data_IF_749236983873
#
_entry.id   IF_749236983873
#
_cell.length_a   1.000
_cell.length_b   1.000
_cell.length_c   1.000
_cell.angle_alpha   90.00
_cell.angle_beta   90.00
_cell.angle_gamma   90.00
#
_symmetry.space_group_name_H-M   'P 1'
#
loop_
_entity.id
_entity.type
_entity.pdbx_description
1 polymer ?
#
# COMPACT_ATOMS: atom_id res chain seq x y z
N UNK A 1 25.46 1.67 2.42
CA UNK A 1 23.70 1.26 1.53
C UNK A 1 23.49 0.27 1.81
N UNK A 2 24.34 -0.74 1.58
CA UNK A 2 23.67 -2.83 1.77
C UNK A 2 23.26 -2.62 3.45
N UNK A 3 23.88 -2.45 4.42
CA UNK A 3 23.64 -2.04 5.52
C UNK A 3 21.92 -1.74 5.89
N UNK A 4 21.56 -0.76 5.35
CA UNK A 4 20.64 -0.25 6.21
C UNK A 4 19.65 -0.88 5.31
N UNK A 5 19.82 -1.80 3.70
CA UNK A 5 18.70 -2.24 3.08
C UNK A 5 18.32 -3.64 4.16
N UNK A 6 19.58 -4.08 4.14
CA UNK A 6 19.16 -5.32 4.90
C UNK A 6 18.49 -5.46 6.50
N UNK A 7 18.93 -4.24 7.03
CA UNK A 7 17.96 -3.89 8.16
C UNK A 7 16.71 -3.18 7.79
N UNK A 8 16.02 -2.72 6.86
CA UNK A 8 14.68 -2.44 6.36
C UNK A 8 14.10 -3.74 5.98
N UNK A 9 15.02 -4.40 5.62
CA UNK A 9 13.82 -5.87 5.22
C UNK A 9 13.81 -6.85 6.19
N UNK A 10 14.86 -6.99 7.36
CA UNK A 10 14.40 -7.49 8.56
C UNK A 10 13.64 -7.10 9.59
N UNK A 11 13.67 -5.68 9.61
CA UNK A 11 12.91 -5.00 10.23
C UNK A 11 11.23 -4.99 9.43
N UNK A 12 11.05 -5.22 8.28
CA UNK A 12 9.70 -5.28 7.58
C UNK A 12 8.88 -6.76 8.27
N UNK A 13 10.35 -7.57 8.11
CA UNK A 13 10.00 -9.04 8.16
C UNK A 13 9.14 -9.53 9.59
N UNK A 14 9.97 -8.75 10.83
CA UNK A 14 9.61 -8.60 12.04
C UNK A 14 8.21 -8.02 12.18
N UNK A 15 8.09 -7.00 11.85
CA UNK A 15 7.14 -6.17 11.48
C UNK A 15 5.35 -6.88 11.11
N UNK A 16 5.77 -7.89 10.12
CA UNK A 16 4.75 -9.02 9.53
C UNK A 16 4.65 -10.05 10.47
N UNK A 17 5.56 -10.30 11.15
CA UNK A 17 5.13 -11.62 11.66
C UNK A 17 4.69 -11.11 13.51
N UNK A 18 4.73 -10.15 13.66
CA UNK A 18 4.17 -9.38 14.96
C UNK A 18 2.76 -9.32 14.69
N UNK A 19 2.52 -8.53 13.20
CA UNK A 19 0.82 -8.47 13.11
C UNK A 19 0.21 -9.37 12.85
N UNK A 20 0.56 -10.60 11.97
CA UNK A 20 0.26 -12.15 11.80
C UNK A 20 -0.30 -12.39 13.31
N UNK A 21 1.19 -12.73 13.76
CA UNK A 21 0.90 -13.38 15.05
C UNK A 21 -0.15 -13.04 16.17
N UNK A 22 -0.51 -11.62 16.02
CA UNK A 22 -1.37 -10.94 17.46
C UNK A 22 -2.84 -11.07 16.71
N UNK A 23 -2.87 -11.25 15.75
CA UNK A 23 -4.34 -10.87 14.32
C UNK A 23 -4.55 -12.08 13.92
N UNK A 24 -4.05 -12.05 12.39
CA UNK A 24 -4.77 -12.86 11.52
C UNK A 24 -4.15 -14.47 11.81
N UNK A 25 -3.57 -14.92 12.04
CA UNK A 25 -2.54 -16.30 12.34
C UNK A 25 -2.72 -16.29 13.74
N UNK A 26 -3.39 -15.52 15.04
CA UNK A 26 -3.19 -15.84 16.34
C UNK A 26 -2.99 -17.27 16.73
N UNK A 27 -3.55 -18.22 16.30
CA UNK A 27 -3.74 -19.48 17.23
C UNK A 27 -2.40 -19.91 16.27
N UNK A 28 -1.43 -20.10 15.38
CA UNK A 28 -0.14 -20.52 14.87
C UNK A 28 0.91 -19.08 14.39
N UNK A 29 1.84 -19.50 15.35
CA UNK A 29 2.71 -18.29 15.25
C UNK A 29 3.56 -19.15 14.55
N UNK A 30 4.08 -19.92 14.38
CA UNK A 30 4.68 -20.99 13.33
C UNK A 30 4.51 -20.54 11.44
N UNK A 31 2.80 -20.72 11.55
CA UNK A 31 2.77 -20.18 10.01
C UNK A 31 2.54 -18.82 9.86
N UNK A 32 2.86 -17.69 10.93
CA UNK A 32 3.07 -16.89 10.93
C UNK A 32 3.73 -16.35 10.48
N UNK A 33 5.30 -16.54 11.19
CA UNK A 33 6.27 -16.32 10.56
C UNK A 33 7.21 -17.49 9.22
N UNK A 34 6.13 -18.03 8.97
CA UNK A 34 6.22 -19.05 7.64
C UNK A 34 5.79 -18.05 6.49
N UNK A 35 4.45 -17.03 6.87
CA UNK A 35 3.67 -16.03 6.17
C UNK A 35 4.62 -15.01 5.66
N UNK A 36 4.93 -14.21 6.82
CA UNK A 36 5.82 -12.96 7.32
C UNK A 36 6.91 -13.30 6.02
N UNK A 37 8.33 -14.64 6.23
CA UNK A 37 9.20 -15.03 5.36
C UNK A 37 8.86 -14.74 4.14
N UNK A 38 7.57 -15.34 3.56
CA UNK A 38 7.36 -15.43 2.24
C UNK A 38 7.18 -13.92 1.46
N UNK A 39 6.00 -13.17 2.59
CA UNK A 39 5.75 -11.61 2.09
C UNK A 39 6.90 -10.73 2.26
N UNK A 40 8.28 -10.93 2.63
CA UNK A 40 9.43 -10.28 2.88
C UNK A 40 10.33 -10.96 1.99
N UNK A 41 10.12 -12.10 0.80
CA UNK A 41 11.41 -12.63 0.15
C UNK A 41 11.50 -11.60 -1.38
N UNK A 42 12.21 -10.72 -1.34
CA UNK A 42 12.21 -10.02 -2.50
C UNK A 42 12.54 -10.99 -3.71
N UNK A 43 12.90 -11.73 -4.00
CA UNK A 43 13.73 -12.93 -4.88
C UNK A 43 12.34 -13.51 -5.66
N UNK A 44 10.94 -13.76 -4.67
CA UNK A 44 9.52 -13.91 -5.12
C UNK A 44 8.88 -12.79 -5.81
N UNK A 45 9.19 -11.62 -4.89
CA UNK A 45 8.25 -10.56 -5.20
C UNK A 45 9.15 -9.30 -6.13
N UNK A 46 9.86 -9.79 -6.93
CA UNK A 46 11.18 -8.76 -7.51
C UNK A 46 10.73 -7.38 -8.06
N UNK A 47 9.20 -6.83 -7.39
CA UNK A 47 9.13 -5.84 -7.48
C UNK A 47 8.18 -5.72 -6.41
N UNK A 48 8.81 -3.71 -5.78
CA UNK A 48 8.14 -3.25 -4.41
C UNK A 48 6.67 -2.78 -4.62
N UNK A 49 5.67 -3.43 -5.64
CA UNK A 49 4.59 -3.29 -6.48
C UNK A 49 4.06 -4.26 -6.63
N UNK A 50 4.09 -5.36 -6.84
CA UNK A 50 3.74 -6.64 -6.81
C UNK A 50 2.11 -7.08 -6.08
N UNK A 51 1.35 -7.23 -7.06
CA UNK A 51 0.02 -6.98 -6.18
C UNK A 51 0.07 -9.16 -5.80
N UNK A 52 -0.82 -9.55 -4.57
CA UNK A 52 -1.08 -10.81 -4.35
C UNK A 52 -2.32 -10.94 -4.78
N UNK A 53 -2.63 -11.88 -5.37
CA UNK A 53 -4.09 -12.38 -5.72
C UNK A 53 -4.60 -13.31 -4.66
N UNK A 54 -6.02 -13.41 -4.49
CA UNK A 54 -6.98 -14.02 -2.93
C UNK A 54 -6.32 -15.68 -3.52
N UNK A 55 -5.65 -16.49 -4.59
CA UNK A 55 -5.43 -17.52 -4.82
C UNK A 55 -4.00 -17.69 -4.02
N UNK A 56 -3.45 -17.19 -4.16
CA UNK A 56 -1.77 -16.49 -3.98
C UNK A 56 -1.47 -16.68 -1.97
N UNK A 57 -2.97 -15.73 -1.55
CA UNK A 57 -3.04 -15.09 -0.13
C UNK A 57 -3.02 -16.40 0.24
N UNK A 58 -4.42 -17.02 0.21
CA UNK A 58 -4.67 -18.64 0.44
C UNK A 58 -3.47 -19.28 0.67
N UNK A 59 -2.69 -19.14 -0.54
CA UNK A 59 -1.76 -20.79 -0.70
C UNK A 59 -0.87 -20.58 0.12
N UNK A 60 -0.18 -19.44 0.54
CA UNK A 60 1.08 -18.89 1.44
C UNK A 60 0.31 -18.77 3.05
N UNK A 61 -1.18 -18.91 3.18
CA UNK A 61 -1.64 -19.55 4.86
C UNK A 61 -2.14 -18.21 5.28
N UNK A 62 -2.72 -17.03 4.42
CA UNK A 62 -3.73 -16.05 4.56
C UNK A 62 -4.94 -16.16 4.91
N UNK A 63 -5.45 -15.72 6.12
CA UNK A 63 -6.97 -16.03 6.37
C UNK A 63 -7.45 -15.02 5.45
N UNK A 64 -7.77 -15.12 4.16
CA UNK A 64 -8.58 -14.64 3.39
C UNK A 64 -10.06 -14.84 2.96
N UNK A 65 -10.99 -13.70 2.88
CA UNK A 65 -12.70 -13.82 1.93
C UNK A 65 -12.52 -13.54 0.90
N UNK A 66 -13.13 -14.29 0.17
CA UNK A 66 -13.21 -13.79 -1.52
C UNK A 66 -14.94 -13.15 -1.30
N UNK A 67 -14.50 -12.00 -1.91
CA UNK A 67 -15.78 -11.30 -2.20
C UNK A 67 -16.15 -11.47 -3.68
N UNK A 68 -17.26 -11.57 -3.83
CA UNK A 68 -17.93 -12.04 -4.90
C UNK A 68 -18.30 -10.78 -5.65
N UNK A 69 -17.79 -10.56 -6.93
CA UNK A 69 -18.36 -9.25 -7.77
C UNK A 69 -19.48 -9.13 -7.84
N UNK A 70 -20.47 -10.31 -7.69
CA UNK A 70 -21.98 -9.94 -7.98
C UNK A 70 -22.52 -9.10 -6.50
N UNK A 71 -21.70 -9.16 -5.47
CA UNK A 71 -22.56 -8.61 -4.14
C UNK A 71 -22.44 -7.64 -3.97
N UNK A 72 -23.02 -6.64 -3.09
CA UNK A 72 -23.76 -5.40 -3.03
C UNK A 72 -22.41 -4.41 -2.42
N UNK A 73 -21.53 -5.17 -1.98
CA UNK A 73 -20.25 -5.17 -0.95
C UNK A 73 -19.15 -4.14 -2.01
N UNK A 74 -19.00 -5.41 -3.24
CA UNK A 74 -18.44 -5.90 -4.08
C UNK A 74 -17.99 -3.91 -4.92
N UNK A 75 -20.16 -3.85 -5.11
CA UNK A 75 -20.47 -3.10 -6.22
C UNK A 75 -20.10 -1.75 -5.51
N UNK A 76 -20.42 -1.96 -4.43
CA UNK A 76 -20.22 -0.49 -3.22
C UNK A 76 -18.50 0.00 -4.08
N UNK A 77 -17.40 -0.93 -3.07
CA UNK A 77 -16.18 -0.62 -2.97
C UNK A 77 -15.73 -0.03 -4.50
N UNK A 78 -16.35 -1.00 -5.44
CA UNK A 78 -15.87 -0.56 -6.90
C UNK A 78 -16.34 0.79 -7.02
N UNK A 79 -17.46 1.38 -7.22
CA UNK A 79 -18.12 2.48 -7.28
C UNK A 79 -17.20 3.27 -6.73
N UNK A 80 -16.88 3.28 -5.01
CA UNK A 80 -16.09 4.08 -4.51
C UNK A 80 -14.63 4.31 -5.48
N UNK A 81 -13.86 3.07 -5.31
CA UNK A 81 -12.82 3.49 -6.36
C UNK A 81 -12.80 4.31 -7.48
N UNK A 82 -14.01 4.00 -8.29
CA UNK A 82 -13.99 4.68 -9.90
C UNK A 82 -14.30 6.43 -9.02
N UNK A 83 -14.81 6.47 -7.96
CA UNK A 83 -15.04 8.17 -8.01
C UNK A 83 -13.74 8.29 -7.02
N UNK A 84 -13.17 7.43 -6.33
CA UNK A 84 -11.48 8.43 -5.74
C UNK A 84 -10.86 8.45 -7.55
N UNK A 85 -10.53 7.41 -8.29
CA UNK A 85 -9.76 8.04 -9.30
C UNK A 85 -10.36 9.40 -10.09
N UNK A 86 -11.34 8.86 -10.32
CA UNK A 86 -11.66 10.17 -11.43
C UNK A 86 -11.83 12.03 -10.57
N UNK A 87 -12.07 11.63 -9.04
CA UNK A 87 -11.54 12.85 -7.78
C UNK A 87 -10.11 13.02 -8.55
N UNK A 88 -9.33 12.28 -8.20
CA UNK A 88 -7.82 12.05 -7.94
C UNK A 88 -6.96 12.61 -9.63
N UNK A 89 -7.38 12.47 -10.33
CA UNK A 89 -7.51 12.59 -11.60
C UNK A 89 -8.00 14.05 -11.96
N UNK A 90 -8.54 14.93 -11.46
CA UNK A 90 -9.64 16.01 -11.61
C UNK A 90 -9.21 16.71 -11.16
N UNK A 91 -8.61 16.73 -9.84
CA UNK A 91 -8.02 17.46 -9.11
C UNK A 91 -6.28 18.22 -8.87
N UNK A 92 -5.56 17.42 -9.39
CA UNK A 92 -4.34 17.42 -9.23
C UNK A 92 -3.97 16.62 -7.53
N UNK A 93 -5.10 15.84 -6.80
CA UNK A 93 -4.84 15.65 -5.75
C UNK A 93 -3.79 14.26 -5.90
N UNK A 94 -2.62 13.78 -4.94
CA UNK A 94 -1.84 13.08 -5.67
C UNK A 94 -1.69 12.10 -4.47
N UNK A 95 -2.78 12.20 -3.32
CA UNK A 95 -3.22 11.41 -1.89
C UNK A 95 -4.62 11.45 -1.74
N UNK A 96 -5.65 10.81 -1.69
CA UNK A 96 -6.91 10.68 -0.63
C UNK A 96 -7.17 10.21 0.51
N UNK A 97 -7.54 10.22 1.59
CA UNK A 97 -7.21 9.95 2.72
C UNK A 97 -8.94 9.81 3.10
N UNK A 98 -9.56 9.05 3.51
CA UNK A 98 -11.08 8.71 4.13
C UNK A 98 -11.43 8.08 5.05
N UNK A 99 -12.04 8.58 6.24
CA UNK A 99 -12.69 8.12 7.42
C UNK A 99 -14.24 8.06 7.27
N UNK A 100 -14.79 7.66 8.55
CA UNK A 100 -16.06 7.85 8.43
C UNK A 100 -17.05 9.81 8.73
N UNK A 101 -15.73 9.98 9.28
CA UNK A 101 -16.08 11.73 9.49
C UNK A 101 -15.11 12.50 8.93
N UNK A 102 -14.17 12.49 8.09
CA UNK A 102 -13.37 13.41 7.36
C UNK A 102 -12.27 12.56 6.21
N UNK A 103 -12.89 13.51 4.86
CA UNK A 103 -11.90 13.20 3.64
C UNK A 103 -11.18 14.23 4.13
N UNK A 104 -9.51 14.34 3.57
CA UNK A 104 -8.54 14.61 3.76
C UNK A 104 -7.83 14.79 1.75
N UNK A 105 -7.66 15.38 1.36
CA UNK A 105 -6.93 15.31 -0.23
C UNK A 105 -5.74 16.63 0.13
N UNK A 106 -4.49 15.70 -0.41
CA UNK A 106 -2.99 15.97 -0.73
C UNK A 106 -2.87 16.99 -2.07
N UNK A 107 -2.83 18.29 -2.17
CA UNK A 107 -3.06 18.80 -3.54
C UNK A 107 -0.84 19.19 -3.46
N UNK A 108 -0.93 18.87 -5.08
CA UNK A 108 0.60 18.98 -5.23
C UNK A 108 0.50 20.88 -5.86
N UNK A 109 0.59 21.81 -5.50
CA UNK A 109 0.83 23.01 -6.24
C UNK A 109 1.86 23.15 -6.80
N UNK A 110 2.31 23.06 -8.11
CA UNK A 110 3.80 23.82 -8.73
C UNK A 110 3.74 25.19 -8.23
N UNK A 111 4.43 26.22 -7.46
CA UNK A 111 5.17 27.04 -7.37
C UNK A 111 5.77 27.56 -8.48
N UNK A 112 5.18 28.16 -9.51
CA UNK A 112 6.11 28.96 -10.45
C UNK A 112 7.11 29.67 -9.78
N UNK A 113 7.94 29.46 -9.87
CA UNK A 113 9.43 30.21 -9.99
C UNK A 113 9.71 31.06 -10.84
N UNK A 114 9.12 32.47 -10.53
CA UNK A 114 9.38 33.92 -11.38
C UNK A 114 10.94 33.84 -12.00
N UNK A 115 11.30 34.23 -13.62
CA UNK A 115 12.48 34.16 -14.05
C UNK A 115 13.55 35.18 -13.32
N UNK A 116 14.12 34.25 -12.83
CA UNK A 116 15.22 35.28 -12.17
C UNK A 116 15.98 36.69 -13.12
N UNK A 117 15.56 37.78 -12.84
CA UNK A 117 15.78 38.97 -13.36
C UNK A 117 17.44 38.88 -13.31
N UNK A 118 18.18 38.06 -14.92
CA UNK A 118 19.77 38.18 -14.79
C UNK A 118 20.32 39.95 -15.42
N UNK A 119 20.09 41.03 -14.75
CA UNK A 119 20.01 42.43 -15.12
C UNK A 119 20.60 43.05 -14.01
N UNK A 120 21.69 42.87 -13.49
CA UNK A 120 22.71 43.81 -12.89
C UNK A 120 23.98 43.06 -12.53
N UNK A 121 24.91 43.34 -13.49
CA UNK A 121 26.48 42.91 -13.45
C UNK A 121 26.80 43.82 -14.62
N UNK A 122 27.01 44.82 -14.69
CA UNK A 122 27.99 46.28 -15.36
C UNK A 122 29.08 46.76 -14.44
#
# INVERSE_FOLDING_TARGET
MIDIASRAIEFSKRFAQDWLSRYMLKDSKDKAEQVARVLSDNRQWLSHGKRIGIAEAINIGLRVEAIDRESSLWRTLWQYYCRAIVHLNGTGSIKLYESKKLTLSFNVSRRKIPPTDSTERK
#
